data_IF_474388488581
#
_entry.id   IF_474388488581
#
_cell.length_a   1.000
_cell.length_b   1.000
_cell.length_c   1.000
_cell.angle_alpha   90.00
_cell.angle_beta   90.00
_cell.angle_gamma   90.00
#
_symmetry.space_group_name_H-M   'P 1'
#
loop_
_entity.id
_entity.type
_entity.pdbx_description
1 polymer ?
#
# COMPACT_ATOMS: atom_id res chain seq x y z
N UNK A 1 14.24 10.25 -12.28
CA UNK A 1 13.40 11.13 -11.63
C UNK A 1 14.15 12.44 -10.72
N UNK A 2 13.69 13.40 -11.36
CA UNK A 2 14.56 14.96 -10.56
C UNK A 2 13.99 15.08 -8.89
N UNK A 3 14.66 15.29 -8.51
CA UNK A 3 14.36 15.63 -7.03
C UNK A 3 13.33 16.24 -6.48
N UNK A 4 12.52 17.58 -6.91
CA UNK A 4 11.37 17.71 -6.67
C UNK A 4 10.68 17.00 -6.96
N UNK A 5 10.42 15.70 -8.37
CA UNK A 5 9.53 14.73 -8.19
C UNK A 5 9.03 13.62 -7.46
N UNK A 6 10.81 13.36 -7.01
CA UNK A 6 10.64 12.65 -5.45
C UNK A 6 10.34 13.24 -4.55
N UNK A 7 10.82 14.05 -3.89
CA UNK A 7 10.19 14.59 -2.59
C UNK A 7 8.78 14.73 -2.96
N UNK A 8 8.08 15.12 -3.88
CA UNK A 8 6.54 15.32 -3.88
C UNK A 8 6.14 14.12 -3.49
N UNK A 9 6.62 12.80 -4.82
CA UNK A 9 6.37 12.08 -4.50
C UNK A 9 6.79 10.95 -2.85
N UNK A 10 7.47 10.67 -2.57
CA UNK A 10 7.81 10.34 -1.52
C UNK A 10 6.41 11.22 -0.29
N UNK A 11 6.37 12.62 -0.02
CA UNK A 11 5.32 13.40 0.64
C UNK A 11 3.90 12.65 0.57
N UNK A 12 3.45 12.49 -0.66
CA UNK A 12 2.08 11.80 -0.81
C UNK A 12 2.41 10.62 -0.41
N UNK A 13 3.22 9.56 -0.77
CA UNK A 13 3.10 8.19 -0.21
C UNK A 13 3.63 8.12 1.28
N UNK A 14 4.20 8.75 1.90
CA UNK A 14 4.49 8.52 3.35
C UNK A 14 3.38 9.61 4.07
N UNK A 15 1.89 10.16 3.45
CA UNK A 15 1.18 11.17 3.58
C UNK A 15 -0.07 9.75 3.65
N UNK A 16 0.04 9.07 2.70
CA UNK A 16 -1.38 7.76 2.64
C UNK A 16 -1.00 6.92 3.25
N UNK A 17 0.52 6.23 3.23
CA UNK A 17 0.50 5.03 3.97
C UNK A 17 0.77 5.46 5.33
N UNK A 18 -0.26 4.69 6.00
CA UNK A 18 -0.48 5.07 7.33
C UNK A 18 -0.19 3.87 8.51
N UNK A 19 0.13 3.09 7.65
CA UNK A 19 0.30 1.79 8.83
C UNK A 19 1.98 1.80 8.81
N UNK A 20 2.20 1.20 10.08
CA UNK A 20 3.85 1.46 10.16
C UNK A 20 4.63 0.18 9.40
N UNK A 21 5.75 0.00 9.52
CA UNK A 21 6.23 -1.32 8.74
C UNK A 21 5.78 -2.54 9.69
N UNK A 22 5.62 -2.89 10.87
CA UNK A 22 6.03 -3.51 11.93
C UNK A 22 4.19 -3.74 11.62
N UNK A 23 3.25 -2.92 11.76
CA UNK A 23 1.90 -3.34 11.38
C UNK A 23 1.80 -3.92 10.10
N UNK A 24 2.56 -3.46 8.86
CA UNK A 24 2.08 -4.14 7.74
C UNK A 24 2.53 -4.93 7.82
N UNK A 25 3.60 -5.43 8.60
CA UNK A 25 4.23 -6.96 8.27
C UNK A 25 3.18 -7.76 8.66
N UNK A 26 2.72 -7.35 9.68
CA UNK A 26 1.79 -8.38 10.76
C UNK A 26 0.76 -8.66 9.75
N UNK A 27 0.13 -7.57 9.25
CA UNK A 27 -1.03 -7.44 8.38
C UNK A 27 -0.98 -8.70 6.98
N UNK A 28 0.05 -8.60 6.80
CA UNK A 28 0.63 -9.31 5.36
C UNK A 28 0.90 -10.87 5.38
N UNK A 29 0.70 -10.73 6.81
CA UNK A 29 0.94 -12.67 7.26
C UNK A 29 -0.16 -13.08 7.79
N UNK A 30 -1.42 -12.66 7.54
CA UNK A 30 -2.91 -12.64 7.95
C UNK A 30 -3.57 -13.04 6.59
N UNK A 31 -4.45 -14.27 6.91
CA UNK A 31 -5.43 -15.12 6.21
C UNK A 31 -6.24 -13.96 4.97
N UNK A 32 -6.52 -12.87 6.05
CA UNK A 32 -7.07 -11.44 5.33
C UNK A 32 -7.06 -11.07 4.33
N UNK A 33 -5.28 -10.67 4.62
CA UNK A 33 -4.38 -9.65 3.68
C UNK A 33 -4.66 -10.63 2.54
N UNK A 34 -4.11 -11.90 2.60
CA UNK A 34 -3.70 -13.49 1.03
C UNK A 34 -5.12 -13.52 0.47
N UNK A 35 -5.86 -12.73 1.20
CA UNK A 35 -7.76 -13.24 0.58
C UNK A 35 -8.22 -12.12 -0.41
N UNK A 36 -7.54 -10.95 0.31
CA UNK A 36 -7.88 -9.81 -0.03
C UNK A 36 -7.13 -9.65 -1.41
N UNK A 37 -8.03 -8.80 -2.58
CA UNK A 37 -7.37 -8.72 -3.78
C UNK A 37 -7.48 -9.31 -4.66
N UNK A 38 -6.89 -9.60 -6.37
CA UNK A 38 -7.25 -10.60 -7.36
C UNK A 38 -5.81 -11.15 -7.44
N UNK A 39 -6.41 -12.24 -7.56
CA UNK A 39 -5.12 -13.41 -7.75
C UNK A 39 -5.33 -13.56 -9.07
N UNK A 40 -3.72 -13.89 -9.62
CA UNK A 40 -3.58 -14.59 -11.16
C UNK A 40 -3.28 -15.94 -10.65
N UNK A 41 -3.90 -16.69 -11.51
CA UNK A 41 -3.61 -17.89 -11.38
C UNK A 41 -3.14 -18.92 -10.12
N UNK A 42 -3.77 -18.76 -9.26
CA UNK A 42 -4.18 -19.26 -7.84
C UNK A 42 -2.18 -18.80 -7.30
N UNK A 43 -1.63 -17.61 -7.74
CA UNK A 43 -0.49 -17.13 -6.77
C UNK A 43 -1.21 -16.20 -5.84
N UNK A 44 -0.19 -15.31 -5.45
CA UNK A 44 0.10 -14.28 -4.56
C UNK A 44 -1.09 -13.04 -5.10
N UNK A 45 -1.94 -12.37 -4.63
CA UNK A 45 -2.15 -11.47 -5.05
C UNK A 45 -1.31 -10.15 -5.67
N UNK A 46 -1.77 -9.19 -6.43
CA UNK A 46 -1.14 -7.85 -6.61
C UNK A 46 -0.91 -7.04 -5.70
N UNK A 47 -1.82 -6.96 -4.63
CA UNK A 47 -1.90 -6.04 -3.57
C UNK A 47 -1.17 -6.63 -2.17
N UNK A 48 -1.07 -7.84 -2.59
CA UNK A 48 -0.28 -8.38 -1.12
C UNK A 48 1.01 -8.37 -1.82
N UNK A 49 1.47 -8.82 -3.15
CA UNK A 49 2.98 -8.54 -3.55
C UNK A 49 3.26 -6.87 -3.45
N UNK A 50 2.33 -5.91 -3.96
CA UNK A 50 2.77 -4.64 -3.51
C UNK A 50 2.69 -4.29 -2.29
N UNK A 51 2.13 -4.75 -1.44
CA UNK A 51 2.62 -4.74 0.10
C UNK A 51 3.82 -4.75 0.76
N UNK A 52 4.08 -5.81 0.19
CA UNK A 52 6.11 -6.41 0.49
C UNK A 52 7.02 -5.45 -0.22
N UNK A 53 6.27 -5.19 -1.61
CA UNK A 53 7.30 -3.82 -1.62
C UNK A 53 7.60 -2.34 -0.79
N UNK A 54 6.20 -2.43 -0.64
CA UNK A 54 5.89 -1.00 0.22
C UNK A 54 6.54 -1.34 1.72
N UNK A 55 6.51 -2.35 2.05
CA UNK A 55 7.11 -2.69 3.67
C UNK A 55 8.79 -2.48 3.56
N UNK A 56 9.65 -2.79 1.86
CA UNK A 56 10.99 -2.69 1.29
C UNK A 56 11.33 -1.40 1.75
N UNK A 57 10.49 -0.78 1.15
CA UNK A 57 10.57 0.23 0.94
C UNK A 57 10.69 1.11 2.26
N UNK A 58 9.70 0.81 3.07
CA UNK A 58 9.80 1.53 4.28
C UNK A 58 11.05 1.66 5.51
N UNK A 59 11.28 0.44 4.87
CA UNK A 59 12.55 -0.42 5.46
C UNK A 59 13.99 0.09 4.94
N UNK A 60 13.76 1.24 3.84
CA UNK A 60 15.39 1.36 3.13
C UNK A 60 15.21 3.05 3.98
N UNK A 61 16.60 2.75 3.95
CA UNK A 61 16.78 4.33 3.84
C UNK A 61 17.09 4.98 2.53
N UNK A 62 16.09 6.74 2.51
CA UNK A 62 15.68 7.05 2.13
C UNK A 62 16.52 7.51 0.97
N UNK A 63 17.57 7.82 1.29
CA UNK A 63 18.73 8.34 0.08
C UNK A 63 18.89 7.13 -1.09
N UNK A 64 18.95 5.64 -0.55
CA UNK A 64 19.06 4.71 -0.81
C UNK A 64 17.55 3.55 -2.33
N UNK A 65 16.40 4.79 -1.93
CA UNK A 65 15.74 4.38 -2.61
C UNK A 65 16.48 4.50 -4.22
N UNK A 66 15.40 3.46 -5.06
CA UNK A 66 15.74 4.14 -6.96
C UNK A 66 14.68 4.15 -7.13
N UNK A 67 14.63 4.87 -8.92
CA UNK A 67 13.85 5.57 -9.50
C UNK A 67 12.87 4.17 -9.43
N UNK A 68 12.77 2.96 -9.94
CA UNK A 68 11.91 2.00 -9.61
C UNK A 68 11.11 1.96 -8.29
N UNK A 69 11.58 2.34 -7.27
CA UNK A 69 11.15 2.55 -5.72
C UNK A 69 10.00 3.58 -5.70
N UNK A 70 10.48 4.75 -6.70
CA UNK A 70 9.71 5.69 -6.82
C UNK A 70 8.75 5.86 -7.25
N UNK A 71 8.58 5.13 -8.40
CA UNK A 71 7.69 4.75 -9.74
C UNK A 71 6.46 4.18 -8.86
N UNK A 72 6.98 2.94 -8.35
CA UNK A 72 6.03 2.29 -7.45
C UNK A 72 5.20 2.83 -6.48
N UNK A 73 6.02 4.01 -5.41
CA UNK A 73 5.29 5.35 -4.78
C UNK A 73 4.29 5.59 -5.55
N UNK A 74 4.27 6.03 -6.44
CA UNK A 74 3.24 6.46 -7.17
C UNK A 74 2.15 5.86 -7.79
N UNK A 75 2.61 4.59 -7.94
CA UNK A 75 1.26 3.47 -8.45
C UNK A 75 0.33 3.18 -6.84
N UNK A 76 0.94 3.60 -5.76
CA UNK A 76 0.76 3.21 -4.28
C UNK A 76 -0.57 4.26 -4.02
N UNK A 77 0.41 5.89 -4.56
CA UNK A 77 -0.35 6.74 -4.09
C UNK A 77 -2.16 6.83 -5.25
N UNK A 78 -1.61 6.41 -6.45
CA UNK A 78 -2.55 6.57 -7.02
C UNK A 78 -4.00 5.44 -7.10
N UNK A 79 -3.56 4.16 -6.51
CA UNK A 79 -3.93 3.33 -6.10
C UNK A 79 -4.93 3.40 -4.98
N UNK A 80 -4.58 3.95 -3.68
CA UNK A 80 -5.22 4.48 -2.91
C UNK A 80 -6.61 5.18 -2.76
N UNK A 81 -5.96 6.52 -3.36
CA UNK A 81 -6.68 7.70 -3.71
C UNK A 81 -8.33 7.30 -4.81
N UNK A 82 -7.64 6.21 -5.67
CA UNK A 82 -9.01 5.76 -6.56
C UNK A 82 -9.82 4.72 -5.81
N UNK A 83 -9.21 3.94 -4.35
CA UNK A 83 -9.73 3.20 -3.97
C UNK A 83 -10.52 3.80 -2.81
N UNK A 84 -9.91 4.42 -2.23
CA UNK A 84 -10.82 5.11 -0.87
C UNK A 84 -12.14 6.23 -1.77
N UNK A 85 -11.68 6.39 -2.72
CA UNK A 85 -13.44 7.72 -3.13
C UNK A 85 -14.40 5.93 -3.93
N UNK A 86 -13.63 5.02 -3.25
CA UNK A 86 -15.04 4.20 -3.52
C UNK A 86 -15.48 3.49 -2.11
N UNK A 87 -15.47 4.08 -1.32
CA UNK A 87 -15.78 4.14 -0.08
C UNK A 87 -17.41 3.33 0.26
N UNK A 88 -17.33 1.76 0.54
CA UNK A 88 -18.81 1.33 0.86
C UNK A 88 -19.50 2.05 1.78
N UNK A 89 -21.09 2.14 1.68
CA UNK A 89 -21.51 2.18 3.10
C UNK A 89 -21.94 1.39 3.98
N UNK A 90 -22.06 2.73 5.34
CA UNK A 90 -21.98 1.44 6.43
C UNK A 90 -20.74 0.87 7.22
N UNK A 91 -20.53 0.65 8.06
CA UNK A 91 -19.28 -0.50 8.67
C UNK A 91 -18.57 -0.81 7.77
N UNK A 92 -17.22 -0.88 7.79
CA UNK A 92 -16.42 -1.03 7.16
C UNK A 92 -15.31 -1.59 6.94
N UNK A 93 -15.12 -2.04 8.32
CA UNK A 93 -14.00 -2.47 9.65
C UNK A 93 -13.70 -3.91 8.68
N UNK A 94 -15.13 -5.02 8.33
CA UNK A 94 -14.70 -6.51 7.65
C UNK A 94 -15.21 -6.30 6.89
N UNK A 95 -14.84 -5.07 5.57
CA UNK A 95 -14.77 -5.44 3.99
C UNK A 95 -13.47 -5.62 3.25
N UNK A 96 -13.60 -6.14 2.32
CA UNK A 96 -12.67 -6.68 1.31
C UNK A 96 -12.11 -5.09 1.09
N UNK A 97 -13.26 -4.22 1.08
CA UNK A 97 -12.06 -2.73 0.11
C UNK A 97 -11.08 -2.23 1.35
N UNK A 98 -11.60 -2.37 2.60
CA UNK A 98 -10.86 -1.93 3.70
C UNK A 98 -9.48 -2.75 3.75
N UNK A 99 -9.29 -4.36 3.57
CA UNK A 99 -8.23 -4.91 3.14
C UNK A 99 -7.84 -4.85 2.30
N UNK A 100 -7.75 -4.71 1.01
CA UNK A 100 -7.54 -4.56 -0.16
C UNK A 100 -6.67 -2.89 -0.06
N UNK A 101 -7.07 -2.10 0.85
CA UNK A 101 -6.53 -0.77 1.64
C UNK A 101 -4.57 -1.14 2.05
N UNK A 102 -5.43 -2.00 3.18
CA UNK A 102 -4.06 -2.46 4.33
C UNK A 102 -2.76 -3.03 3.15
N UNK A 103 -3.42 -3.94 2.49
CA UNK A 103 -2.49 -4.20 1.45
C UNK A 103 -1.59 -3.38 0.97
N UNK A 104 -1.91 -2.37 0.44
CA UNK A 104 -1.21 -1.12 0.29
C UNK A 104 -0.38 -0.33 1.37
N UNK A 105 -0.56 -0.69 2.26
CA UNK A 105 -0.54 -0.04 3.51
C UNK A 105 -0.99 1.11 4.28
N UNK A 106 -2.64 0.95 3.84
CA UNK A 106 -3.47 2.52 4.06
C UNK A 106 -4.56 2.20 4.57
N UNK A 107 -4.77 2.48 6.25
CA UNK A 107 -5.83 1.64 6.91
C UNK A 107 -6.77 2.70 7.02
N UNK A 108 -7.73 2.64 6.19
CA UNK A 108 -8.68 3.87 6.25
C UNK A 108 -9.58 4.40 7.40
N UNK A 109 -9.60 3.75 8.45
CA UNK A 109 -10.05 3.83 9.74
C UNK A 109 -9.24 4.36 10.63
N UNK A 110 -7.55 4.47 10.12
CA UNK A 110 -6.43 5.53 11.00
C UNK A 110 -6.34 6.46 11.05
#
# INVERSE_FOLDING_TARGET
MQDDERKETWDEFRGLVNMSPAELEKWLASEESQSAGQHKDGGESTGHASGRRILDILRTNKGDLSDDDYQHMRKVVGYIRRHVAQRPSGDVRDTRWRHSLMNWGHDPLD
#
